data_IF_753170721539
#
_entry.id   IF_753170721539
#
_cell.length_a   1.000
_cell.length_b   1.000
_cell.length_c   1.000
_cell.angle_alpha   90.00
_cell.angle_beta   90.00
_cell.angle_gamma   90.00
#
_symmetry.space_group_name_H-M   'P 1'
#
loop_
_entity.id
_entity.type
_entity.pdbx_description
1 polymer ?
#
# COMPACT_ATOMS: atom_id res chain seq x y z
N UNK A 1 22.13 -25.55 16.83
CA UNK A 1 21.39 -25.75 16.66
C UNK A 1 20.59 -25.43 16.22
N UNK A 2 21.07 -25.59 16.03
CA UNK A 2 20.16 -24.78 15.33
C UNK A 2 19.16 -24.61 14.77
N UNK A 3 19.05 -24.09 15.11
CA UNK A 3 18.76 -23.81 14.35
C UNK A 3 17.94 -23.64 13.83
N UNK A 4 17.76 -23.99 14.51
CA UNK A 4 17.84 -24.01 13.32
C UNK A 4 15.74 -23.61 13.10
N UNK A 5 15.69 -23.17 12.07
CA UNK A 5 14.42 -23.02 11.82
C UNK A 5 14.05 -24.16 11.10
N UNK A 6 12.40 -24.30 11.39
CA UNK A 6 11.44 -25.04 11.04
C UNK A 6 11.38 -24.90 9.86
N UNK A 7 11.23 -25.91 8.57
CA UNK A 7 10.89 -25.18 7.32
C UNK A 7 9.32 -24.85 7.46
N UNK A 8 8.78 -24.11 6.50
CA UNK A 8 7.22 -23.81 6.37
C UNK A 8 6.63 -25.07 5.88
N UNK A 9 5.24 -25.39 5.99
CA UNK A 9 5.07 -26.65 5.29
C UNK A 9 4.89 -26.41 3.98
N UNK A 10 4.55 -27.21 3.26
CA UNK A 10 4.85 -26.89 1.70
C UNK A 10 3.74 -26.05 0.93
N UNK A 11 2.24 -26.20 2.19
CA UNK A 11 1.70 -25.70 1.32
C UNK A 11 1.66 -24.06 2.19
N UNK A 12 2.51 -23.79 2.71
CA UNK A 12 2.89 -22.27 3.16
C UNK A 12 4.30 -21.88 2.30
N UNK A 13 4.62 -22.43 2.00
CA UNK A 13 5.91 -22.29 1.28
C UNK A 13 6.10 -22.04 -0.51
N UNK A 14 6.25 -21.14 -0.85
CA UNK A 14 6.67 -21.24 -2.16
C UNK A 14 6.32 -19.87 -3.02
N UNK A 15 6.29 -19.63 -4.58
CA UNK A 15 6.44 -18.18 -4.75
C UNK A 15 4.71 -18.26 -4.74
N UNK A 16 4.79 -16.91 -4.54
CA UNK A 16 3.75 -16.23 -4.17
C UNK A 16 3.63 -14.77 -4.97
N UNK A 17 2.53 -14.57 -5.63
CA UNK A 17 2.01 -13.02 -5.96
C UNK A 17 1.28 -12.32 -5.16
N UNK A 18 1.25 -10.86 -5.28
CA UNK A 18 0.08 -10.07 -4.83
C UNK A 18 -0.85 -10.27 -5.38
N UNK A 19 -1.81 -10.44 -4.92
CA UNK A 19 -3.23 -10.55 -5.36
C UNK A 19 -3.46 -8.98 -5.50
N UNK A 20 -4.64 -8.90 -7.00
CA UNK A 20 -4.83 -7.75 -7.34
C UNK A 20 -6.10 -6.89 -6.07
N UNK A 21 -5.70 -5.85 -5.99
CA UNK A 21 -6.32 -5.14 -5.09
C UNK A 21 -6.66 -3.57 -5.70
N UNK A 22 -8.36 -3.48 -5.16
CA UNK A 22 -8.39 -2.32 -4.89
C UNK A 22 -8.56 -1.22 -3.96
N UNK A 23 -7.40 0.02 -4.08
CA UNK A 23 -7.25 0.94 -2.95
C UNK A 23 -7.66 1.82 -3.20
N UNK A 24 -8.57 2.92 -1.79
CA UNK A 24 -8.14 3.86 -2.42
C UNK A 24 -6.86 5.14 -2.48
N UNK A 25 -6.79 6.06 -2.91
CA UNK A 25 -5.64 7.00 -2.90
C UNK A 25 -6.31 8.11 -3.87
N UNK A 26 -5.63 9.12 -2.96
CA UNK A 26 -5.70 10.74 -3.83
C UNK A 26 -4.52 11.34 -3.78
N UNK A 27 -4.14 12.25 -4.42
CA UNK A 27 -3.10 13.11 -4.84
C UNK A 27 -3.13 14.47 -4.22
N UNK A 28 -1.93 14.71 -2.95
CA UNK A 28 -1.78 15.33 -2.20
C UNK A 28 -1.55 16.50 -2.75
N UNK A 29 -2.45 17.67 -2.51
CA UNK A 29 -1.95 19.24 -3.06
C UNK A 29 -1.44 19.63 -2.24
N UNK A 30 -0.68 19.27 -0.83
CA UNK A 30 0.52 19.66 0.46
C UNK A 30 0.50 19.30 1.05
N UNK A 31 1.84 19.26 1.45
CA UNK A 31 2.51 18.37 2.61
C UNK A 31 1.30 18.04 3.65
N UNK A 32 1.83 16.53 3.48
CA UNK A 32 0.90 16.13 4.52
C UNK A 32 1.65 14.92 5.67
N UNK A 33 1.37 15.08 6.47
CA UNK A 33 1.73 14.07 7.77
C UNK A 33 0.88 12.91 8.02
N UNK A 34 1.16 11.63 7.63
CA UNK A 34 0.95 10.41 7.89
C UNK A 34 1.29 9.59 8.79
N UNK A 35 0.82 9.53 9.69
CA UNK A 35 0.47 8.18 10.66
C UNK A 35 0.29 7.72 11.05
N UNK A 36 1.70 6.69 11.04
CA UNK A 36 1.92 5.16 10.96
C UNK A 36 1.14 4.44 12.56
N UNK A 37 1.22 3.24 12.23
CA UNK A 37 0.46 2.40 13.87
C UNK A 37 1.62 2.38 14.94
N UNK A 38 2.81 2.33 14.58
CA UNK A 38 3.98 2.12 14.98
C UNK A 38 4.28 3.55 15.67
N UNK A 39 3.83 4.99 15.27
CA UNK A 39 3.55 6.16 16.23
C UNK A 39 5.12 6.34 14.83
N UNK A 40 5.54 6.27 14.17
CA UNK A 40 6.11 6.97 13.43
C UNK A 40 5.35 7.88 12.30
N UNK A 41 5.76 8.92 11.23
CA UNK A 41 5.30 9.45 10.76
C UNK A 41 5.74 9.68 9.12
N UNK A 42 5.20 9.30 8.04
CA UNK A 42 5.83 9.30 6.75
C UNK A 42 4.89 10.27 6.07
N UNK A 43 5.90 11.40 5.19
CA UNK A 43 5.32 12.63 4.65
C UNK A 43 5.24 12.28 3.79
N UNK A 44 3.95 12.92 3.18
CA UNK A 44 3.38 12.49 1.48
C UNK A 44 3.39 14.24 1.18
N UNK A 45 4.03 14.62 0.03
CA UNK A 45 4.79 15.90 -0.44
C UNK A 45 3.92 16.33 -1.53
N UNK A 46 3.77 17.65 -1.66
CA UNK A 46 2.80 18.09 -3.30
C UNK A 46 2.84 17.01 -4.12
N UNK A 47 1.76 16.32 -4.50
CA UNK A 47 2.06 15.67 -6.22
C UNK A 47 2.24 14.08 -5.69
N UNK A 48 2.50 13.74 -4.17
CA UNK A 48 2.36 12.64 -3.83
C UNK A 48 1.37 11.75 -4.39
N UNK A 49 0.60 10.55 -4.04
CA UNK A 49 -0.34 9.53 -4.40
C UNK A 49 -0.30 8.93 -2.44
N UNK A 50 -1.53 9.85 -1.39
CA UNK A 50 -1.60 9.05 -0.32
C UNK A 50 -2.52 7.34 -1.02
N UNK A 51 -2.08 6.75 -0.58
CA UNK A 51 -2.46 4.94 -0.55
C UNK A 51 -3.23 4.72 0.81
N UNK A 52 -4.39 4.29 0.75
CA UNK A 52 -4.73 3.57 1.70
C UNK A 52 -4.94 1.90 1.58
N UNK A 53 -4.10 1.37 3.02
CA UNK A 53 -4.27 -0.04 2.30
C UNK A 53 -4.72 -0.99 2.60
N UNK A 54 -5.12 -2.12 2.66
CA UNK A 54 -6.17 -2.93 2.82
C UNK A 54 -6.18 -3.07 4.67
N UNK A 55 -5.20 -3.01 4.78
CA UNK A 55 -5.09 -2.66 6.95
C UNK A 55 -5.33 -1.09 6.97
N UNK A 56 -6.18 -0.09 6.03
CA UNK A 56 -6.35 0.82 7.15
C UNK A 56 -5.39 2.26 7.06
N UNK A 57 -4.06 1.49 6.47
CA UNK A 57 -2.53 2.17 7.22
C UNK A 57 -2.85 2.72 5.61
N UNK A 58 -2.13 4.14 6.21
CA UNK A 58 -1.73 5.08 4.96
C UNK A 58 -0.34 5.38 4.41
N UNK A 59 -0.15 5.72 2.97
CA UNK A 59 1.45 5.71 2.96
C UNK A 59 1.60 6.86 1.43
N UNK A 60 2.77 6.99 1.55
CA UNK A 60 2.83 8.06 0.55
C UNK A 60 3.17 7.44 -1.16
N UNK A 61 3.26 7.48 -2.11
CA UNK A 61 3.61 7.02 -2.86
C UNK A 61 4.11 8.24 -4.18
N UNK A 62 5.02 7.81 -4.93
CA UNK A 62 5.45 8.98 -5.70
C UNK A 62 4.69 9.04 -7.13
N UNK A 63 3.83 9.87 -7.42
CA UNK A 63 2.80 10.21 -8.16
C UNK A 63 3.64 8.96 -9.43
N UNK A 64 4.93 9.09 -9.98
CA UNK A 64 5.41 8.44 -11.16
C UNK A 64 5.09 6.85 -11.23
N UNK A 65 5.70 6.67 -9.39
CA UNK A 65 5.50 5.17 -9.74
C UNK A 65 4.12 4.36 -9.01
N UNK A 66 3.36 5.74 -8.68
CA UNK A 66 1.92 5.03 -8.58
C UNK A 66 1.13 4.99 -10.16
N UNK A 67 1.44 5.53 -10.88
CA UNK A 67 0.94 5.96 -12.16
C UNK A 67 1.38 4.25 -12.96
N UNK A 68 2.53 4.40 -12.35
CA UNK A 68 3.42 2.98 -13.41
C UNK A 68 2.59 1.46 -12.63
N UNK A 69 1.79 1.27 -11.57
CA UNK A 69 1.57 0.32 -10.56
C UNK A 69 0.11 0.00 -10.77
N UNK A 70 -0.66 1.20 -10.60
CA UNK A 70 -2.11 1.10 -10.29
C UNK A 70 -2.75 1.72 -11.46
N UNK A 71 -4.26 1.50 -11.80
CA UNK A 71 -5.27 2.04 -12.85
C UNK A 71 -6.48 2.92 -12.82
N UNK A 72 -6.69 3.32 -12.65
CA UNK A 72 -8.27 3.81 -12.01
C UNK A 72 -9.08 2.93 -12.49
N UNK A 73 -9.94 2.48 -11.28
CA UNK A 73 -11.42 1.92 -11.33
C UNK A 73 -12.80 2.72 -11.61
N UNK A 74 -12.62 3.68 -10.88
CA UNK A 74 -13.62 4.72 -10.45
C UNK A 74 -13.08 5.99 -10.06
N UNK A 75 -14.16 6.78 -10.28
CA UNK A 75 -13.74 7.90 -9.70
C UNK A 75 -13.71 8.50 -8.21
N UNK A 76 -14.85 7.31 -7.79
CA UNK A 76 -15.11 7.51 -6.29
C UNK A 76 -15.25 5.95 -5.86
N UNK A 77 -14.37 6.16 -4.43
CA UNK A 77 -14.72 4.30 -3.60
C UNK A 77 -16.46 3.59 -3.94
N UNK A 78 -17.33 4.59 -3.91
CA UNK A 78 -18.39 4.05 -3.77
C UNK A 78 -18.90 3.70 -4.91
N UNK A 79 -18.09 3.75 -5.63
CA UNK A 79 -18.64 3.23 -7.08
C UNK A 79 -18.00 2.08 -7.63
N UNK A 80 -17.28 1.16 -6.72
CA UNK A 80 -16.81 0.03 -6.52
C UNK A 80 -17.11 -0.78 -6.62
N UNK A 81 -17.23 -1.98 -7.69
CA UNK A 81 -18.02 -2.83 -7.52
C UNK A 81 -17.29 -4.14 -6.67
#
# INVERSE_FOLDING_TARGET
MSKIVAPLPEEESGLFRRKPDVVEAFRATRRIELEQPDGSVLIAEPGDMVVTGILNDQYPVKYEAFMRTYERVSSSPFDVD
#
